data_IF_898190693778
#
_entry.id   IF_898190693778
#
_cell.length_a   1.000
_cell.length_b   1.000
_cell.length_c   1.000
_cell.angle_alpha   90.00
_cell.angle_beta   90.00
_cell.angle_gamma   90.00
#
_symmetry.space_group_name_H-M   'P 1'
#
loop_
_entity.id
_entity.type
_entity.pdbx_description
1 polymer ?
#
# COMPACT_ATOMS: atom_id res chain seq x y z
N UNK A 1 15.47 -6.26 -5.42
CA UNK A 1 16.24 -6.27 -6.98
C UNK A 1 15.49 -5.17 -7.76
N UNK A 2 16.36 -4.05 -8.21
CA UNK A 2 15.77 -3.02 -9.06
C UNK A 2 15.81 -3.82 -10.69
N UNK A 3 16.91 -4.68 -10.88
CA UNK A 3 16.84 -5.43 -11.96
C UNK A 3 16.20 -6.78 -12.03
N UNK A 4 15.95 -7.40 -13.09
CA UNK A 4 15.35 -9.14 -13.27
C UNK A 4 17.26 -9.65 -13.70
N UNK A 5 17.16 -10.60 -12.64
CA UNK A 5 18.87 -11.14 -12.22
C UNK A 5 19.37 -12.53 -13.71
N UNK A 6 18.28 -12.39 -14.68
CA UNK A 6 18.30 -13.35 -15.55
C UNK A 6 18.26 -11.99 -17.06
N UNK A 7 17.50 -11.55 -17.43
CA UNK A 7 17.23 -10.70 -18.15
C UNK A 7 17.91 -9.19 -18.59
N UNK A 8 18.19 -8.85 -16.77
CA UNK A 8 18.63 -7.53 -16.70
C UNK A 8 18.03 -6.58 -17.03
N UNK A 9 17.02 -6.53 -17.28
CA UNK A 9 15.80 -5.67 -17.64
C UNK A 9 15.36 -5.12 -16.74
N UNK A 10 15.21 -3.84 -16.05
CA UNK A 10 14.93 -2.64 -15.32
C UNK A 10 13.58 -3.40 -14.72
N UNK A 11 13.03 -3.28 -13.17
CA UNK A 11 12.12 -3.88 -12.81
C UNK A 11 10.97 -2.82 -12.08
N UNK A 12 11.67 -1.87 -11.85
CA UNK A 12 10.78 -0.50 -11.49
C UNK A 12 11.51 0.79 -11.70
N UNK A 13 11.12 1.85 -11.43
CA UNK A 13 11.72 3.27 -11.56
C UNK A 13 13.17 3.21 -10.54
N UNK A 14 13.82 3.62 -11.28
CA UNK A 14 15.16 3.20 -10.34
C UNK A 14 15.99 4.58 -9.59
N UNK A 15 15.26 4.84 -8.45
CA UNK A 15 14.71 5.22 -7.50
C UNK A 15 15.81 5.33 -6.26
N UNK A 16 16.89 4.28 -6.10
CA UNK A 16 17.71 4.10 -5.26
C UNK A 16 17.26 3.29 -3.70
N UNK A 17 15.81 2.91 -3.93
CA UNK A 17 15.50 2.15 -2.88
C UNK A 17 15.33 0.23 -2.99
N UNK A 18 15.49 -0.39 -4.35
CA UNK A 18 16.54 -1.64 -4.53
C UNK A 18 17.51 -1.30 -5.01
N UNK A 19 19.05 -1.96 -4.74
CA UNK A 19 20.33 -2.03 -5.31
C UNK A 19 21.02 -3.15 -5.26
N UNK A 20 20.23 -4.07 -5.15
CA UNK A 20 20.67 -5.25 -4.84
C UNK A 20 21.37 -5.91 -6.23
N UNK A 21 21.15 -5.61 -7.34
CA UNK A 21 21.83 -6.01 -8.20
C UNK A 21 22.95 -5.37 -8.47
N UNK A 22 23.08 -3.79 -8.50
CA UNK A 22 24.08 -2.86 -8.22
C UNK A 22 25.23 -3.25 -6.98
N UNK A 23 24.48 -3.91 -5.99
CA UNK A 23 25.54 -4.33 -5.01
C UNK A 23 26.61 -5.93 -5.71
N UNK A 24 26.00 -6.78 -6.21
CA UNK A 24 27.21 -7.44 -6.60
C UNK A 24 27.81 -6.67 -7.54
N UNK A 25 28.57 -5.92 -7.96
CA UNK A 25 29.46 -5.38 -8.24
C UNK A 25 30.40 -4.84 -7.39
N UNK A 26 30.13 -5.21 -6.08
CA UNK A 26 30.90 -5.16 -4.81
C UNK A 26 32.15 -6.10 -4.95
N UNK A 27 33.49 -5.55 -5.15
CA UNK A 27 34.69 -6.80 -5.08
C UNK A 27 34.86 -7.31 -3.44
N UNK A 28 34.76 -9.17 -3.59
CA UNK A 28 35.19 -9.81 -2.62
C UNK A 28 33.64 -10.08 -1.87
N UNK A 29 32.32 -9.74 -2.29
CA UNK A 29 31.06 -10.39 -1.89
C UNK A 29 30.63 -11.60 -2.52
N UNK A 30 30.96 -12.66 -1.81
CA UNK A 30 30.11 -13.96 -2.21
C UNK A 30 28.74 -14.27 -2.41
N UNK A 31 28.19 -13.64 -1.14
CA UNK A 31 26.65 -13.70 -0.66
C UNK A 31 26.22 -12.41 -0.57
N UNK A 32 24.90 -12.74 -1.32
CA UNK A 32 24.07 -11.46 -1.10
C UNK A 32 22.45 -11.66 -0.56
N UNK A 33 22.19 -11.48 0.58
CA UNK A 33 20.86 -11.96 1.52
C UNK A 33 20.31 -10.75 1.70
N UNK A 34 19.13 -10.64 0.72
CA UNK A 34 17.54 -9.53 0.26
C UNK A 34 16.74 -10.26 0.93
N UNK A 35 15.76 -8.87 1.09
CA UNK A 35 14.44 -9.27 2.15
C UNK A 35 13.80 -8.10 0.76
N UNK A 36 12.96 -7.35 1.56
CA UNK A 36 12.01 -5.94 1.48
C UNK A 36 11.03 -6.22 0.13
N UNK A 37 11.33 -6.99 -0.70
CA UNK A 37 10.38 -7.30 -1.79
C UNK A 37 9.25 -8.58 -2.03
N UNK A 38 9.65 -9.48 -0.62
CA UNK A 38 8.74 -10.38 -0.61
C UNK A 38 8.90 -11.55 -1.52
N UNK A 39 9.79 -11.72 -2.59
CA UNK A 39 10.20 -12.66 -3.18
C UNK A 39 10.59 -13.69 -3.07
N UNK A 40 10.88 -14.89 -3.52
CA UNK A 40 11.62 -16.32 -3.61
C UNK A 40 12.34 -16.47 -4.04
N UNK A 41 13.67 -16.49 -4.50
CA UNK A 41 14.22 -16.60 -5.13
C UNK A 41 15.79 -17.13 -4.63
N UNK A 42 16.00 -17.80 -5.60
CA UNK A 42 18.06 -17.80 -5.38
C UNK A 42 18.71 -17.83 -6.52
N UNK A 43 19.56 -16.78 -6.92
CA UNK A 43 20.17 -16.52 -8.03
C UNK A 43 21.90 -16.44 -8.01
N UNK A 44 22.19 -16.19 -9.29
CA UNK A 44 23.56 -15.94 -9.12
C UNK A 44 24.18 -14.90 -9.63
N UNK A 45 24.76 -13.48 -9.62
CA UNK A 45 24.67 -12.53 -10.24
C UNK A 45 26.10 -11.92 -10.14
N UNK A 46 27.08 -11.86 -11.45
CA UNK A 46 28.01 -11.50 -11.17
C UNK A 46 28.68 -12.54 -10.31
N UNK A 47 28.93 -13.98 -10.50
CA UNK A 47 29.56 -14.86 -9.22
C UNK A 47 28.98 -14.73 -7.90
N UNK A 48 28.24 -13.88 -7.31
CA UNK A 48 27.10 -13.44 -5.70
C UNK A 48 26.56 -14.23 -5.82
N UNK A 49 26.17 -15.01 -4.58
CA UNK A 49 25.32 -15.85 -4.58
C UNK A 49 23.91 -14.73 -4.14
N UNK A 50 22.68 -14.43 -4.67
CA UNK A 50 21.83 -14.24 -4.14
C UNK A 50 20.27 -14.47 -3.60
N UNK A 51 20.16 -14.39 -2.30
CA UNK A 51 19.04 -15.01 -2.12
C UNK A 51 17.68 -14.25 -1.70
N UNK A 52 16.64 -14.58 -1.47
CA UNK A 52 15.88 -13.67 -1.04
C UNK A 52 14.36 -14.84 -0.14
N UNK A 53 13.61 -14.61 0.71
CA UNK A 53 12.75 -15.52 1.24
C UNK A 53 11.67 -14.70 1.00
N UNK A 54 10.47 -15.05 0.86
CA UNK A 54 8.82 -14.96 1.13
C UNK A 54 8.64 -14.48 2.44
N UNK A 55 7.74 -13.34 2.38
CA UNK A 55 7.11 -12.93 4.20
C UNK A 55 6.34 -13.87 4.78
N UNK A 56 6.23 -13.78 5.74
CA UNK A 56 5.55 -13.95 7.03
C UNK A 56 6.00 -15.79 7.12
N UNK A 57 7.71 -15.96 7.43
CA UNK A 57 8.28 -16.90 7.47
C UNK A 57 7.31 -18.03 6.82
N UNK A 58 7.13 -17.97 5.63
CA UNK A 58 6.22 -19.28 4.68
C UNK A 58 7.62 -20.35 4.10
N UNK A 59 8.37 -19.92 4.02
CA UNK A 59 10.22 -20.41 3.80
C UNK A 59 11.42 -19.75 4.53
N UNK A 60 12.42 -20.43 4.76
CA UNK A 60 13.56 -19.77 4.73
C UNK A 60 15.15 -20.32 3.94
N UNK A 61 15.92 -19.49 3.75
CA UNK A 61 16.60 -19.99 3.01
C UNK A 61 17.98 -20.75 3.77
N UNK A 62 18.59 -22.04 3.53
CA UNK A 62 19.16 -22.59 3.89
C UNK A 62 20.85 -22.43 3.25
N UNK A 63 21.89 -21.80 3.65
CA UNK A 63 22.95 -21.42 2.69
C UNK A 63 24.03 -22.52 3.50
N UNK A 64 24.78 -23.38 2.12
CA UNK A 64 26.07 -24.36 2.99
C UNK A 64 27.36 -23.38 1.88
N UNK A 65 28.42 -23.49 3.29
CA UNK A 65 29.52 -23.30 2.86
C UNK A 65 30.40 -23.91 3.27
N UNK A 66 31.39 -24.48 1.66
CA UNK A 66 32.55 -25.46 2.10
C UNK A 66 33.54 -24.44 1.80
N UNK A 67 34.29 -24.56 2.96
CA UNK A 67 35.15 -23.58 3.54
C UNK A 67 36.72 -23.79 2.96
N UNK A 68 36.83 -25.47 2.64
CA UNK A 68 38.54 -26.26 1.68
C UNK A 68 37.97 -26.08 0.45
N UNK A 69 36.62 -26.10 -0.47
CA UNK A 69 36.52 -25.83 -1.60
C UNK A 69 36.08 -24.39 -2.00
N UNK A 70 35.39 -23.65 -0.87
CA UNK A 70 34.72 -22.09 -1.57
C UNK A 70 33.33 -22.18 -2.20
N UNK A 71 32.93 -23.74 -1.95
CA UNK A 71 31.87 -24.16 -2.85
C UNK A 71 30.58 -23.92 -1.98
N UNK A 72 29.56 -22.57 -2.86
CA UNK A 72 28.31 -22.27 -2.03
C UNK A 72 26.86 -22.64 -2.56
N UNK A 73 26.49 -23.51 -1.66
CA UNK A 73 25.33 -24.24 -2.27
C UNK A 73 23.78 -23.40 -1.37
N UNK A 74 22.92 -23.68 -1.64
CA UNK A 74 21.48 -22.97 -1.37
C UNK A 74 20.33 -23.83 -1.43
N UNK A 75 19.40 -23.70 -0.96
CA UNK A 75 18.08 -23.58 -0.81
C UNK A 75 17.06 -23.37 -0.31
N UNK A 76 15.82 -23.32 -0.73
CA UNK A 76 14.79 -22.35 0.03
C UNK A 76 13.79 -24.06 0.84
N UNK A 77 13.88 -23.32 1.64
CA UNK A 77 13.23 -24.68 2.56
C UNK A 77 11.39 -23.81 2.92
N UNK A 78 10.37 -24.47 2.21
CA UNK A 78 9.30 -24.28 3.17
C UNK A 78 8.61 -24.75 4.31
N UNK A 79 7.85 -23.86 5.52
CA UNK A 79 7.78 -24.30 6.29
C UNK A 79 6.45 -24.87 6.72
N UNK A 80 6.05 -25.19 5.60
CA UNK A 80 4.50 -25.81 5.34
C UNK A 80 4.11 -26.77 5.88
N UNK A 81 5.28 -28.19 6.23
CA UNK A 81 5.22 -29.23 6.45
C UNK A 81 6.08 -29.32 7.66
N UNK A 82 6.82 -28.63 8.29
CA UNK A 82 7.71 -28.58 9.65
C UNK A 82 6.91 -28.69 10.48
N UNK A 83 7.14 -29.64 11.62
CA UNK A 83 6.62 -29.68 12.71
C UNK A 83 7.03 -28.64 13.81
N UNK A 84 6.00 -27.90 14.53
CA UNK A 84 5.90 -27.04 14.92
C UNK A 84 6.52 -27.33 16.29
N UNK A 85 7.48 -26.66 17.62
CA UNK A 85 8.14 -26.67 18.25
C UNK A 85 6.87 -26.32 19.44
N UNK A 86 6.44 -27.57 20.15
CA UNK A 86 5.40 -27.57 21.01
C UNK A 86 6.01 -27.21 22.27
N UNK A 87 6.76 -27.14 22.40
CA UNK A 87 7.36 -25.86 23.44
C UNK A 87 7.39 -24.92 23.97
N UNK A 88 7.84 -24.03 22.47
CA UNK A 88 7.84 -22.70 22.04
C UNK A 88 6.00 -22.18 22.10
N UNK A 89 5.64 -22.98 21.32
CA UNK A 89 3.73 -22.77 20.93
C UNK A 89 2.91 -22.98 22.57
N UNK A 90 3.79 -23.92 23.33
CA UNK A 90 2.64 -24.18 24.80
C UNK A 90 3.40 -22.68 25.47
N UNK A 91 4.60 -22.55 25.22
CA UNK A 91 5.11 -20.88 25.75
C UNK A 91 4.31 -19.70 25.69
N UNK A 92 3.73 -19.33 24.40
CA UNK A 92 3.11 -18.45 23.81
C UNK A 92 1.59 -18.16 24.10
N UNK A 93 1.06 -19.78 24.91
CA UNK A 93 -0.14 -19.92 24.97
C UNK A 93 -1.14 -18.74 25.11
N UNK A 94 -0.47 -18.72 26.37
CA UNK A 94 -1.05 -17.85 27.28
C UNK A 94 -1.30 -16.18 26.72
N UNK A 95 -0.48 -15.59 26.12
CA UNK A 95 -0.48 -14.56 25.24
C UNK A 95 -1.63 -14.81 23.76
N UNK A 96 -1.15 -15.82 23.42
CA UNK A 96 -2.24 -16.02 21.83
C UNK A 96 -3.59 -16.00 22.60
N UNK A 97 -3.96 -16.40 23.37
CA UNK A 97 -5.18 -16.37 23.95
C UNK A 97 -5.65 -15.16 24.46
N UNK A 98 -5.05 -14.16 25.17
CA UNK A 98 -5.24 -12.27 25.46
C UNK A 98 -5.02 -11.90 23.94
N UNK A 99 -4.24 -12.35 23.22
CA UNK A 99 -4.30 -11.44 22.00
C UNK A 99 -5.86 -12.20 21.15
N UNK A 100 -6.34 -13.00 21.39
CA UNK A 100 -7.54 -13.89 20.28
C UNK A 100 -8.67 -12.69 21.42
N UNK A 101 -8.63 -12.90 22.60
CA UNK A 101 -9.74 -11.99 22.90
C UNK A 101 -9.20 -10.93 22.98
N UNK A 102 -8.76 -10.38 23.03
CA UNK A 102 -8.49 -8.58 22.52
C UNK A 102 -8.99 -8.28 20.86
N UNK A 103 -8.47 -9.19 19.96
CA UNK A 103 -8.88 -8.92 18.53
C UNK A 103 -10.52 -9.35 18.56
N UNK A 104 -11.21 -10.03 19.60
CA UNK A 104 -12.58 -10.04 19.28
C UNK A 104 -13.24 -8.57 19.82
N UNK A 105 -12.28 -8.02 20.84
CA UNK A 105 -13.21 -6.73 21.21
C UNK A 105 -13.96 -5.84 20.08
N UNK A 106 -15.24 -5.71 20.59
CA UNK A 106 -16.09 -4.60 19.82
C UNK A 106 -15.50 -2.86 20.19
N UNK A 107 -15.38 -2.56 18.86
CA UNK A 107 -14.96 -1.05 18.41
C UNK A 107 -15.90 -0.52 18.50
N UNK A 108 -16.65 -0.54 17.68
CA UNK A 108 -18.09 0.48 17.32
C UNK A 108 -19.17 -0.16 16.19
N UNK A 109 -19.57 0.66 15.73
CA UNK A 109 -20.48 -0.56 14.61
C UNK A 109 -20.72 1.39 13.22
N UNK A 110 -20.87 0.44 12.10
CA UNK A 110 -21.12 1.14 10.90
C UNK A 110 -22.50 1.07 10.67
N UNK A 111 -23.48 2.31 10.24
CA UNK A 111 -25.09 1.93 9.13
C UNK A 111 -24.92 2.63 8.04
N UNK A 112 -26.22 2.44 7.28
CA UNK A 112 -25.80 2.62 6.07
C UNK A 112 -25.31 2.05 4.74
N UNK A 113 -24.26 1.58 5.60
CA UNK A 113 -23.27 0.88 4.24
C UNK A 113 -23.29 -0.80 4.64
N UNK A 114 -22.88 -1.94 3.05
CA UNK A 114 -22.51 -2.67 3.59
C UNK A 114 -20.72 -2.61 3.27
N UNK A 115 -19.83 -3.00 3.82
CA UNK A 115 -18.46 -2.17 4.32
C UNK A 115 -17.71 -3.78 3.85
N UNK A 116 -18.36 -4.85 3.50
CA UNK A 116 -17.69 -6.12 2.49
C UNK A 116 -17.00 -5.81 1.33
N UNK A 117 -16.09 -6.14 0.82
CA UNK A 117 -15.38 -5.89 -0.05
C UNK A 117 -15.81 -7.60 -1.10
N UNK A 118 -16.53 -7.73 -2.20
CA UNK A 118 -16.73 -8.91 -2.70
C UNK A 118 -15.54 -8.85 -4.03
N UNK A 119 -15.35 -7.74 -4.53
CA UNK A 119 -14.71 -7.04 -5.49
C UNK A 119 -13.91 -6.51 -5.63
N UNK A 120 -12.65 -6.44 -5.41
CA UNK A 120 -11.66 -5.46 -5.05
C UNK A 120 -10.91 -4.28 -6.44
N UNK A 121 -11.42 -4.71 -7.38
CA UNK A 121 -10.72 -3.81 -8.74
C UNK A 121 -12.16 -2.84 -8.80
N UNK A 122 -13.44 -3.47 -8.71
CA UNK A 122 -14.56 -2.96 -8.61
C UNK A 122 -15.02 -1.75 -7.54
N UNK A 123 -14.13 -2.08 -6.49
CA UNK A 123 -14.03 -1.28 -5.23
C UNK A 123 -13.16 -0.03 -5.39
N UNK A 124 -11.61 -0.66 -6.83
CA UNK A 124 -10.99 0.56 -6.49
C UNK A 124 -11.55 1.56 -8.21
N UNK A 125 -12.48 0.87 -8.65
CA UNK A 125 -12.79 1.86 -10.60
C UNK A 125 -13.85 2.39 -9.60
N UNK A 126 -14.75 2.35 -8.75
CA UNK A 126 -15.94 2.68 -8.63
C UNK A 126 -16.22 4.08 -7.06
N UNK A 127 -14.95 3.48 -6.38
CA UNK A 127 -14.77 3.97 -4.91
C UNK A 127 -15.39 3.31 -3.96
N UNK A 128 -14.65 2.86 -3.46
CA UNK A 128 -15.41 1.54 -2.70
C UNK A 128 -15.87 2.32 -1.06
N UNK A 129 -17.54 2.46 -0.21
CA UNK A 129 -17.58 3.63 0.81
C UNK A 129 -16.65 2.65 2.04
N UNK A 130 -15.85 2.31 1.82
CA UNK A 130 -14.96 2.15 2.91
C UNK A 130 -13.68 3.06 2.72
N UNK A 131 -13.12 3.42 1.82
CA UNK A 131 -12.49 4.51 1.30
C UNK A 131 -12.97 5.75 1.70
N UNK A 132 -14.43 6.51 1.42
CA UNK A 132 -15.13 7.34 2.19
C UNK A 132 -15.05 7.67 3.35
N UNK A 133 -15.39 6.32 4.62
CA UNK A 133 -14.64 5.97 5.85
C UNK A 133 -13.62 6.16 6.21
N UNK A 134 -12.38 5.94 5.45
CA UNK A 134 -11.26 6.17 6.20
C UNK A 134 -10.73 7.70 5.25
N UNK A 135 -11.25 8.44 4.63
CA UNK A 135 -11.14 9.55 4.32
C UNK A 135 -11.42 10.10 4.86
N UNK A 136 -13.09 10.22 5.60
CA UNK A 136 -13.62 11.40 6.64
C UNK A 136 -13.36 11.13 7.81
N UNK A 137 -12.11 10.00 8.68
CA UNK A 137 -11.57 10.13 9.91
C UNK A 137 -10.32 10.89 9.43
N UNK A 138 -9.68 10.49 8.34
CA UNK A 138 -8.41 11.40 8.47
C UNK A 138 -9.08 12.86 8.08
N UNK A 139 -9.68 13.36 7.29
CA UNK A 139 -10.34 14.57 7.21
C UNK A 139 -10.35 15.32 8.40
N UNK A 140 -11.40 14.37 9.42
CA UNK A 140 -11.53 15.17 10.74
C UNK A 140 -10.92 15.53 11.41
N UNK A 141 -9.79 14.10 11.77
CA UNK A 141 -8.72 14.21 12.56
C UNK A 141 -7.66 15.33 12.14
N UNK A 142 -7.22 15.52 11.07
CA UNK A 142 -6.70 16.02 10.47
C UNK A 142 -6.75 17.72 10.59
N UNK A 143 -7.83 17.76 10.07
CA UNK A 143 -8.48 19.28 9.81
C UNK A 143 -8.19 19.52 7.95
N UNK A 144 -7.45 18.82 7.27
CA UNK A 144 -7.23 18.90 5.60
C UNK A 144 -8.22 19.41 4.71
N UNK A 145 -7.91 19.94 3.58
CA UNK A 145 -8.99 19.82 2.57
C UNK A 145 -9.27 18.66 1.91
N UNK A 146 -8.57 17.78 1.31
CA UNK A 146 -8.35 16.93 1.20
C UNK A 146 -7.95 15.63 1.66
N UNK A 147 -8.04 14.35 1.43
CA UNK A 147 -7.44 13.39 2.04
C UNK A 147 -7.49 12.40 0.89
N UNK A 148 -6.16 11.63 0.77
CA UNK A 148 -6.10 10.37 0.27
C UNK A 148 -5.75 9.22 0.82
N UNK A 149 -6.25 7.90 0.45
CA UNK A 149 -6.31 6.49 1.08
C UNK A 149 -6.12 5.39 -0.07
N UNK A 150 -5.22 4.48 0.38
CA UNK A 150 -5.39 3.61 -0.64
C UNK A 150 -5.92 2.21 -0.04
N UNK A 151 -6.86 1.02 -1.33
CA UNK A 151 -7.07 -0.11 -0.70
C UNK A 151 -5.75 -1.09 -1.05
N UNK A 152 -5.84 -1.44 0.16
CA UNK A 152 -4.80 -2.48 0.76
C UNK A 152 -4.87 -3.56 -0.30
N UNK A 153 -4.06 -4.53 -0.32
CA UNK A 153 -3.66 -5.80 -0.82
C UNK A 153 -4.73 -6.87 0.10
N UNK A 154 -5.93 -7.65 -1.02
CA UNK A 154 -6.63 -8.15 -0.03
C UNK A 154 -7.46 -7.85 1.11
N UNK A 155 -8.12 -6.37 0.86
CA UNK A 155 -8.73 -5.78 2.03
C UNK A 155 -10.06 -6.66 2.01
N UNK A 156 -10.45 -7.39 2.96
CA UNK A 156 -12.19 -7.61 3.06
C UNK A 156 -12.64 -6.99 3.37
N UNK A 157 -12.76 -5.96 4.02
CA UNK A 157 -13.36 -4.33 4.06
C UNK A 157 -14.03 -4.94 5.92
N UNK A 158 -14.93 -4.41 6.55
CA UNK A 158 -15.86 -4.18 7.73
C UNK A 158 -16.97 -4.80 7.35
N UNK A 159 -17.30 -5.43 8.49
CA UNK A 159 -18.90 -5.94 9.14
C UNK A 159 -19.25 -5.02 9.85
N UNK A 160 -20.56 -5.36 9.51
CA UNK A 160 -21.48 -3.57 10.73
C UNK A 160 -20.93 -3.52 11.98
N UNK A 161 -20.68 -4.53 12.88
CA UNK A 161 -20.06 -4.36 14.37
C UNK A 161 -18.86 -4.45 13.83
N UNK A 162 -17.85 -3.92 13.80
CA UNK A 162 -16.61 -4.09 14.00
C UNK A 162 -16.07 -4.33 15.41
N UNK A 163 -15.14 -5.35 15.29
CA UNK A 163 -14.33 -6.15 16.10
C UNK A 163 -12.71 -4.99 16.02
N UNK A 164 -11.81 -5.08 16.31
CA UNK A 164 -9.97 -4.98 16.52
C UNK A 164 -9.40 -5.89 15.31
N UNK A 165 -10.31 -6.88 15.42
CA UNK A 165 -9.57 -7.93 14.31
C UNK A 165 -9.99 -7.33 13.00
N UNK A 166 -11.20 -6.66 12.62
CA UNK A 166 -11.90 -6.13 11.41
C UNK A 166 -10.87 -4.97 11.50
N UNK A 167 -10.47 -4.36 11.62
CA UNK A 167 -9.33 -2.79 11.89
C UNK A 167 -8.09 -3.62 11.85
N UNK A 168 -7.66 -4.04 12.21
CA UNK A 168 -6.02 -4.87 11.85
C UNK A 168 -6.25 -6.18 10.97
N UNK A 169 -6.99 -6.46 10.07
CA UNK A 169 -7.34 -7.19 8.91
C UNK A 169 -7.69 -6.19 8.21
N UNK A 170 -8.06 -4.65 7.57
CA UNK A 170 -8.59 -4.01 6.88
C UNK A 170 -7.45 -2.93 6.69
N UNK A 171 -6.84 -2.27 7.59
CA UNK A 171 -6.07 -1.07 7.94
C UNK A 171 -4.76 -2.17 8.63
N UNK A 172 -3.61 -3.06 7.87
CA UNK A 172 -2.85 -3.61 8.50
C UNK A 172 -1.15 -3.06 8.47
N UNK A 173 -1.24 -1.43 8.61
CA UNK A 173 -0.02 -1.00 8.14
C UNK A 173 -0.30 -0.34 9.81
N UNK A 174 1.52 0.04 10.19
CA UNK A 174 1.45 0.62 11.59
C UNK A 174 1.79 2.51 10.65
N UNK A 175 0.77 2.70 9.84
CA UNK A 175 1.19 4.55 9.38
C UNK A 175 0.33 5.07 10.41
N UNK A 176 1.08 6.38 10.48
CA UNK A 176 0.64 7.55 11.14
C UNK A 176 0.35 8.25 9.66
N UNK A 177 -0.14 9.77 10.24
CA UNK A 177 -0.57 10.92 9.24
C UNK A 177 0.02 11.94 9.02
N UNK A 178 0.01 12.41 8.22
CA UNK A 178 0.85 13.59 7.42
C UNK A 178 -0.08 14.59 6.65
N UNK A 179 0.10 15.96 7.23
CA UNK A 179 -0.50 17.26 6.50
C UNK A 179 0.16 17.75 5.45
N UNK A 180 0.30 18.03 4.14
CA UNK A 180 1.21 18.44 3.45
C UNK A 180 0.29 19.82 2.58
N UNK A 181 1.32 20.98 2.53
CA UNK A 181 0.49 22.04 1.72
C UNK A 181 0.61 21.57 0.45
N UNK A 182 -0.10 21.33 -0.69
CA UNK A 182 0.07 21.10 -1.95
C UNK A 182 -0.66 21.84 -2.70
N UNK A 183 0.23 22.43 -3.68
CA UNK A 183 -0.50 23.27 -5.13
C UNK A 183 -1.44 22.35 -5.58
N UNK A 184 -2.43 22.86 -6.60
CA UNK A 184 -3.51 22.21 -7.22
C UNK A 184 -2.54 21.17 -8.31
N UNK A 185 -1.32 22.39 -8.97
CA UNK A 185 -0.50 21.40 -10.01
C UNK A 185 0.02 20.36 -9.09
N UNK A 186 0.49 20.07 -8.15
CA UNK A 186 0.97 18.78 -7.50
C UNK A 186 0.31 18.13 -7.35
N UNK A 187 -1.38 18.36 -6.93
CA UNK A 187 -2.33 17.15 -6.99
C UNK A 187 -2.48 16.56 -8.23
N UNK A 188 -2.73 17.72 -9.11
CA UNK A 188 -2.75 17.19 -10.56
C UNK A 188 -2.08 15.91 -10.44
N UNK A 189 -0.59 16.09 -10.49
CA UNK A 189 0.52 15.64 -10.92
C UNK A 189 0.18 14.01 -9.81
N UNK A 190 0.02 14.19 -8.34
CA UNK A 190 -0.18 13.13 -7.77
C UNK A 190 -1.39 12.03 -7.87
N UNK A 191 -2.17 12.53 -8.62
CA UNK A 191 -4.12 12.36 -9.10
C UNK A 191 -3.22 11.39 -10.49
N UNK A 192 -2.33 11.77 -11.12
CA UNK A 192 -2.21 11.33 -12.57
C UNK A 192 -1.30 10.16 -12.40
N UNK A 193 -0.87 9.78 -10.78
CA UNK A 193 0.52 8.54 -10.50
C UNK A 193 -0.57 7.36 -9.96
N UNK A 194 -1.99 8.35 -9.15
CA UNK A 194 -3.14 7.14 -9.02
C UNK A 194 -3.62 7.01 -10.17
N UNK A 195 -3.93 7.30 -11.16
CA UNK A 195 -5.13 6.97 -12.37
C UNK A 195 -3.92 6.65 -13.62
N UNK A 196 -2.67 6.28 -13.07
CA UNK A 196 -1.95 5.23 -14.28
C UNK A 196 -1.92 3.80 -13.75
N UNK A 197 -2.78 3.84 -12.13
CA UNK A 197 -3.16 2.14 -12.09
C UNK A 197 -3.79 1.54 -13.04
N UNK A 198 -4.83 2.30 -13.56
CA UNK A 198 -5.86 1.82 -14.78
C UNK A 198 -5.13 1.95 -16.72
N UNK A 199 -5.48 0.76 -16.91
CA UNK A 199 -4.97 0.63 -18.52
C UNK A 199 -6.37 -0.20 -19.45
N UNK A 200 -6.18 0.16 -20.62
CA UNK A 200 -7.68 -0.44 -21.42
C UNK A 200 -7.00 -2.03 -21.97
N UNK A 201 -7.32 -2.49 -21.82
CA UNK A 201 -7.25 -3.92 -22.66
C UNK A 201 -7.55 -3.75 -24.27
N UNK A 202 -7.48 -5.10 -25.11
CA UNK A 202 -7.92 -4.72 -26.89
C UNK A 202 -9.08 -4.72 -27.01
N UNK A 203 -10.30 -4.38 -25.85
CA UNK A 203 -11.79 -4.15 -26.47
C UNK A 203 -12.17 -3.02 -25.36
N UNK A 204 -11.42 -2.36 -24.97
CA UNK A 204 -11.43 -0.72 -24.44
C UNK A 204 -12.17 -1.42 -22.84
N UNK A 205 -11.70 -2.09 -22.67
CA UNK A 205 -12.08 -2.22 -20.89
C UNK A 205 -11.31 -1.91 -20.09
N UNK A 206 -11.54 -1.21 -19.34
CA UNK A 206 -10.75 -0.71 -18.09
C UNK A 206 -10.50 -1.74 -16.92
N UNK A 207 -8.85 -2.31 -16.93
CA UNK A 207 -8.67 -3.14 -16.44
C UNK A 207 -7.17 -2.74 -15.66
N UNK A 208 -6.47 -3.31 -14.54
CA UNK A 208 -5.40 -2.89 -13.65
C UNK A 208 -4.21 -3.31 -14.80
N UNK A 209 -3.24 -1.68 -15.00
CA UNK A 209 -2.22 -1.77 -15.37
C UNK A 209 -0.73 -2.62 -15.15
N UNK A 210 0.02 -3.27 -15.79
CA UNK A 210 0.72 -4.46 -15.70
C UNK A 210 2.00 -3.75 -15.00
N UNK A 211 2.01 -2.56 -14.85
CA UNK A 211 2.94 -1.96 -13.67
C UNK A 211 3.09 -2.24 -12.14
N UNK A 212 1.29 -2.16 -11.91
CA UNK A 212 1.05 -2.41 -11.03
C UNK A 212 0.49 -3.83 -10.15
N UNK A 213 1.13 -4.75 -11.37
CA UNK A 213 0.79 -6.07 -11.12
C UNK A 213 2.00 -6.75 -11.58
N UNK A 214 3.37 -6.74 -12.03
CA UNK A 214 4.36 -7.47 -12.16
C UNK A 214 5.68 -6.21 -11.56
N UNK A 215 6.41 -6.74 -11.27
CA UNK A 215 6.80 -8.07 -10.82
C UNK A 215 6.06 -8.52 -9.21
N UNK A 216 5.40 -7.71 -8.88
CA UNK A 216 4.82 -7.93 -7.60
C UNK A 216 3.32 -7.33 -7.67
N UNK A 217 2.50 -7.67 -7.52
CA UNK A 217 0.96 -6.29 -6.63
C UNK A 217 1.20 -5.16 -6.09
N UNK A 218 1.26 -4.10 -6.44
CA UNK A 218 1.10 -2.82 -5.70
C UNK A 218 0.54 -2.25 -6.03
N UNK A 219 -0.75 -2.94 -5.46
CA UNK A 219 -2.68 -2.25 -5.56
C UNK A 219 -2.58 -1.24 -4.48
N UNK A 220 -1.44 -0.94 -3.35
CA UNK A 220 -1.00 -0.17 -2.68
C UNK A 220 -0.76 1.50 -2.36
N UNK A 221 -0.51 1.21 -3.98
CA UNK A 221 0.26 2.37 -4.58
C UNK A 221 -1.30 3.33 -5.11
N UNK A 222 -2.43 2.80 -5.23
CA UNK A 222 -3.53 3.66 -5.77
C UNK A 222 -4.00 4.36 -4.85
N UNK A 223 -3.62 5.84 -4.82
CA UNK A 223 -5.38 6.22 -3.63
C UNK A 223 -5.93 6.97 -4.36
N UNK A 224 -7.29 7.34 -3.73
CA UNK A 224 -8.57 7.31 -4.16
C UNK A 224 -8.59 8.38 -2.77
N UNK A 225 -8.97 9.58 -3.82
CA UNK A 225 -9.14 10.68 -2.89
C UNK A 225 -10.78 11.27 -2.57
N UNK A 226 -10.89 12.08 -1.27
CA UNK A 226 -11.79 12.60 -1.09
C UNK A 226 -11.55 14.31 -0.41
N UNK A 227 -12.52 15.03 -0.90
CA UNK A 227 -12.62 16.68 -0.55
C UNK A 227 -12.83 17.00 -2.21
N UNK A 228 -11.78 16.51 -3.03
CA UNK A 228 -11.89 16.69 -4.84
C UNK A 228 -13.15 16.18 -5.37
N UNK A 229 -13.63 16.67 -6.44
CA UNK A 229 -14.11 16.09 -7.29
C UNK A 229 -12.82 15.49 -8.64
N UNK A 230 -13.23 14.81 -9.69
CA UNK A 230 -12.43 14.15 -10.49
C UNK A 230 -12.63 13.93 -11.67
N UNK A 231 -12.76 13.45 -12.73
CA UNK A 231 -12.41 12.56 -14.27
C UNK A 231 -11.54 12.36 -14.53
N UNK A 232 -10.85 10.98 -14.53
CA UNK A 232 -9.74 10.31 -15.43
C UNK A 232 -10.46 9.61 -17.04
N UNK A 233 -9.76 10.18 -18.18
CA UNK A 233 -9.67 9.30 -19.29
C UNK A 233 -8.58 8.36 -19.52
N UNK A 234 -9.53 7.16 -19.14
CA UNK A 234 -7.85 5.83 -19.65
C UNK A 234 -7.09 5.75 -20.74
N UNK A 235 -8.07 6.41 -22.01
CA UNK A 235 -7.18 6.25 -23.30
C UNK A 235 -6.62 7.34 -23.83
N UNK A 236 -5.82 8.48 -22.82
CA UNK A 236 -5.32 9.85 -22.70
C UNK A 236 -3.78 9.33 -22.33
N UNK A 237 -3.09 9.39 -23.03
CA UNK A 237 -1.35 9.50 -22.31
C UNK A 237 -1.06 9.59 -20.89
N UNK A 238 -0.75 8.66 -20.38
CA UNK A 238 -0.59 8.70 -18.95
C UNK A 238 0.47 9.94 -18.76
N UNK A 239 -0.05 10.76 -17.75
CA UNK A 239 0.36 11.94 -17.11
C UNK A 239 -1.00 12.90 -17.47
N UNK A 240 -1.37 12.77 -18.76
CA UNK A 240 -2.90 13.53 -18.99
C UNK A 240 -4.11 13.16 -19.37
N UNK A 241 -4.17 12.04 -18.13
CA UNK A 241 -5.60 11.13 -18.41
C UNK A 241 -6.78 12.31 -17.03
N UNK A 242 -6.23 13.18 -16.47
CA UNK A 242 -7.35 13.75 -15.58
C UNK A 242 -7.51 14.99 -16.60
N UNK A 243 -9.36 15.00 -16.78
CA UNK A 243 -9.89 15.90 -17.75
C UNK A 243 -10.88 16.70 -17.12
N UNK A 244 -11.02 16.37 -15.54
CA UNK A 244 -11.79 17.28 -14.86
C UNK A 244 -11.17 17.53 -13.64
N UNK A 245 -10.76 18.56 -12.86
CA UNK A 245 -10.48 18.36 -11.41
C UNK A 245 -10.96 19.59 -10.69
N UNK A 246 -12.29 19.54 -9.92
CA UNK A 246 -12.72 20.48 -8.69
C UNK A 246 -12.63 20.61 -7.92
N UNK A 247 -12.63 21.41 -7.21
CA UNK A 247 -12.92 21.41 -5.43
C UNK A 247 -13.96 22.51 -5.09
N UNK A 248 -14.97 22.18 -4.14
CA UNK A 248 -16.34 22.42 -4.05
C UNK A 248 -16.70 23.37 -5.29
N UNK A 249 -16.50 22.55 -6.26
CA UNK A 249 -17.30 22.82 -7.64
C UNK A 249 -16.82 24.20 -8.21
N UNK A 250 -16.05 24.12 -7.38
CA UNK A 250 -14.86 25.43 -8.67
C UNK A 250 -13.50 24.63 -9.04
N UNK A 251 -13.35 25.01 -10.34
CA UNK A 251 -11.92 24.60 -11.30
C UNK A 251 -10.76 24.48 -10.59
N UNK A 252 -9.69 23.43 -10.39
CA UNK A 252 -9.03 23.85 -9.61
C UNK A 252 -7.58 23.88 -10.99
N UNK A 253 -7.00 25.41 -10.38
CA UNK A 253 -5.50 26.19 -11.07
C UNK A 253 -4.48 25.49 -10.40
N UNK A 254 -3.40 25.79 -11.17
CA UNK A 254 -1.91 25.11 -10.80
C UNK A 254 -1.52 25.83 -10.05
N UNK A 255 -2.30 26.83 -9.16
CA UNK A 255 -1.25 27.94 -8.15
C UNK A 255 -2.24 28.20 -7.23
N UNK A 256 -3.08 27.17 -7.36
CA UNK A 256 -4.33 27.22 -6.23
C UNK A 256 -3.82 26.43 -4.55
N UNK A 257 -3.93 26.74 -3.80
CA UNK A 257 -3.17 26.27 -2.12
C UNK A 257 -4.11 24.90 -1.17
N UNK A 258 -3.88 23.85 -1.39
CA UNK A 258 -4.75 23.35 -0.17
C UNK A 258 -3.93 22.24 0.45
N UNK A 259 -4.57 22.17 1.86
CA UNK A 259 -3.96 20.80 3.05
C UNK A 259 -4.15 19.69 1.92
N UNK A 260 -3.42 18.59 2.16
CA UNK A 260 -3.72 17.26 1.95
C UNK A 260 -3.22 16.61 2.89
N UNK A 261 -3.68 16.00 3.29
CA UNK A 261 -3.52 14.42 4.71
C UNK A 261 -3.48 12.73 4.01
N UNK A 262 -2.61 12.55 3.60
CA UNK A 262 -2.01 11.24 4.07
C UNK A 262 -1.33 10.52 4.77
N UNK A 263 -1.02 9.01 4.38
CA UNK A 263 -0.17 8.11 5.42
C UNK A 263 1.29 8.53 5.69
N UNK A 264 2.13 8.02 6.53
CA UNK A 264 3.55 9.01 6.55
C UNK A 264 4.17 7.88 4.99
N UNK A 265 3.83 7.09 4.61
CA UNK A 265 4.80 6.19 3.69
C UNK A 265 4.00 7.18 2.24
N UNK A 266 3.33 7.90 2.01
CA UNK A 266 2.73 9.00 1.18
C UNK A 266 4.03 10.03 0.99
N UNK A 267 3.66 10.57 2.32
CA UNK A 267 4.67 11.85 3.11
C UNK A 267 5.72 11.97 2.62
N UNK A 268 6.52 10.92 2.53
CA UNK A 268 7.98 10.82 2.31
C UNK A 268 8.22 10.29 0.44
N UNK A 269 6.88 10.54 -0.38
CA UNK A 269 6.82 10.27 -1.83
C UNK A 269 7.03 8.76 -2.40
N UNK A 270 6.68 7.52 -1.33
CA UNK A 270 6.55 6.02 -1.37
C UNK A 270 5.62 6.01 -2.27
N UNK A 271 5.90 5.33 -3.86
CA UNK A 271 5.14 4.87 -4.30
C UNK A 271 5.25 5.81 -5.77
N UNK A 272 5.97 6.62 -5.81
CA UNK A 272 6.70 7.54 -6.83
C UNK A 272 5.42 8.66 -6.51
N UNK A 273 5.65 9.42 -5.49
CA UNK A 273 4.57 10.63 -5.29
C UNK A 273 5.15 11.17 -4.80
N UNK A 274 6.50 11.68 -5.25
CA UNK A 274 7.82 12.88 -5.37
C UNK A 274 7.06 14.16 -4.93
N UNK A 275 5.99 14.40 -5.54
CA UNK A 275 5.13 15.83 -5.33
C UNK A 275 4.79 15.90 -3.97
N UNK A 276 4.85 14.76 -3.95
CA UNK A 276 3.74 15.14 -1.88
C UNK A 276 4.82 15.04 -0.78
N UNK A 277 6.43 14.48 -1.02
CA UNK A 277 7.12 14.55 -0.38
C UNK A 277 8.02 15.95 -0.36
N UNK A 278 7.93 16.41 -1.75
CA UNK A 278 8.30 18.07 -2.21
C UNK A 278 7.29 18.67 -1.42
N UNK A 279 6.25 18.79 -1.20
CA UNK A 279 5.42 19.70 -0.99
C UNK A 279 5.65 19.87 1.04
N UNK A 280 5.47 21.40 1.04
CA UNK A 280 5.70 21.99 2.70
C UNK A 280 4.70 20.99 3.50
N UNK A 281 5.72 20.21 5.25
CA UNK A 281 4.98 19.81 6.04
C UNK A 281 4.13 21.01 6.71
N UNK A 282 2.72 20.82 6.77
CA UNK A 282 1.68 21.68 7.57
C UNK A 282 1.81 20.68 9.09
N UNK A 283 1.53 19.67 9.43
CA UNK A 283 1.55 18.76 10.33
C UNK A 283 1.67 17.29 10.67
N UNK A 284 2.23 17.02 11.48
CA UNK A 284 2.38 15.24 11.95
C UNK A 284 1.02 14.73 12.87
N UNK A 285 0.62 13.91 12.81
CA UNK A 285 -0.15 13.24 13.63
C UNK A 285 0.30 11.84 13.84
N UNK A 286 1.11 11.89 15.17
CA UNK A 286 1.94 10.93 15.26
C UNK A 286 1.08 9.47 16.13
N UNK A 287 -0.06 9.19 15.59
CA UNK A 287 -0.43 8.59 16.38
C UNK A 287 -1.01 7.17 15.14
N UNK A 288 -0.74 5.56 15.48
CA UNK A 288 -1.31 5.03 13.95
C UNK A 288 -2.50 4.78 13.40
N UNK A 289 -2.84 4.84 12.25
CA UNK A 289 -4.34 4.94 11.80
C UNK A 289 -4.92 4.13 12.39
N UNK A 290 -4.72 2.93 12.66
CA UNK A 290 -5.58 1.91 13.19
C UNK A 290 -6.19 2.18 14.87
N UNK A 291 -5.13 3.09 15.57
CA UNK A 291 -5.77 3.44 16.89
C UNK A 291 -6.63 4.80 16.41
N UNK A 292 -6.55 5.61 15.45
CA UNK A 292 -6.88 6.62 14.98
C UNK A 292 -8.91 6.18 15.39
N UNK A 293 -8.52 4.82 13.79
CA UNK A 293 -9.88 4.41 13.93
C UNK A 293 -10.84 3.78 15.07
N UNK A 294 -9.64 3.21 15.59
CA UNK A 294 -10.69 2.47 16.78
C UNK A 294 -11.27 3.63 17.94
N UNK A 295 -10.66 4.67 18.43
CA UNK A 295 -10.82 5.87 18.84
C UNK A 295 -12.32 6.55 18.26
N UNK A 296 -12.51 6.57 17.08
CA UNK A 296 -13.11 7.59 16.09
C UNK A 296 -14.84 6.10 16.32
N UNK A 297 -14.37 5.08 16.03
CA UNK A 297 -15.58 3.86 16.15
C UNK A 297 -16.06 4.10 17.36
N UNK A 298 -15.25 4.24 18.42
CA UNK A 298 -16.05 4.29 19.70
C UNK A 298 -16.29 5.49 20.28
N UNK A 299 -15.74 6.75 19.86
CA UNK A 299 -16.89 7.43 20.23
C UNK A 299 -18.31 7.93 19.28
N UNK A 300 -17.57 7.67 18.16
CA UNK A 300 -18.82 8.16 17.30
C UNK A 300 -20.04 7.15 17.14
N UNK A 301 -19.92 5.43 17.64
CA UNK A 301 -20.87 4.90 17.26
C UNK A 301 -22.26 5.37 17.56
N UNK A 302 -23.47 4.89 16.49
CA UNK A 302 -23.13 4.34 15.22
C UNK A 302 -22.93 5.22 14.25
N UNK A 303 -21.55 4.99 13.51
CA UNK A 303 -20.74 5.96 12.75
C UNK A 303 -21.38 5.96 11.26
N UNK A 304 -22.12 7.17 10.51
CA UNK A 304 -22.38 7.14 9.36
C UNK A 304 -21.79 7.75 8.35
N UNK A 305 -21.36 6.86 6.86
CA UNK A 305 -20.61 7.00 6.20
C UNK A 305 -20.91 8.34 4.90
N UNK A 306 -20.36 9.45 4.75
CA UNK A 306 -20.11 10.09 4.14
C UNK A 306 -19.98 9.60 2.65
N UNK A 307 -20.52 9.10 1.93
CA UNK A 307 -19.76 8.34 0.76
C UNK A 307 -20.40 9.68 -0.29
N UNK A 308 -19.18 9.81 -1.09
CA UNK A 308 -19.61 10.27 -2.20
C UNK A 308 -18.98 9.69 -4.20
N UNK A 309 -19.59 9.74 -4.76
CA UNK A 309 -19.09 9.43 -6.02
C UNK A 309 -18.71 10.77 -6.87
N UNK A 310 -16.99 10.98 -6.22
CA UNK A 310 -16.57 12.05 -6.47
C UNK A 310 -15.02 12.06 -7.83
N UNK A 311 -15.17 10.36 -7.78
CA UNK A 311 -14.17 9.62 -8.56
C UNK A 311 -14.78 9.22 -10.16
N UNK A 312 -14.72 9.86 -10.79
CA UNK A 312 -15.67 9.07 -12.13
C UNK A 312 -13.87 8.80 -13.19
N UNK A 313 -14.45 7.13 -13.42
CA UNK A 313 -12.76 6.73 -14.39
C UNK A 313 -13.96 6.28 -15.80
N UNK A 314 -13.61 6.55 -16.86
CA UNK A 314 -13.89 6.54 -18.34
C UNK A 314 -12.84 6.14 -18.91
N UNK A 315 -13.35 5.08 -19.91
CA UNK A 315 -12.04 4.44 -21.09
C UNK A 315 -11.62 5.77 -21.76
#
# INVERSE_FOLDING_TARGET
>A
MEKDPITKEVTERLTGENQAYKMCDIKGLDILITGHQHRSLIEKINGVLVTQSTFKAKEFVEIEINLKTNNINAKIISSKNLKEDKKIIDSLKDLQEKTQIWLDQPVGKIIDYDLKIEDEFQARLNKHPIISFLNQVQLEVSGADISATSLFNNTTGFNQEITMRDLVNTYIFPNTLVVKEISGKALKAALEVSVSYFDLDKDNQIKVSKSFVKPKPQHYNYDMYDGIEYTAKISNPVGQRIISLTFKGRQVKDDDIYTLVVNNYRAVGAGNYDMISDAKLVKEINVEITEILRKYLSENSPVKIQHKNNIIIIP
#
